data_IF_833602973941
#
_entry.id   IF_833602973941
#
_cell.length_a   1.000
_cell.length_b   1.000
_cell.length_c   1.000
_cell.angle_alpha   90.00
_cell.angle_beta   90.00
_cell.angle_gamma   90.00
#
_symmetry.space_group_name_H-M   'P 1'
#
loop_
_entity.id
_entity.type
_entity.pdbx_description
1 polymer ?
#
# COMPACT_ATOMS: atom_id res chain seq x y z
N UNK A 1 -43.77 67.55 13.53
CA UNK A 1 -42.23 67.64 12.58
C UNK A 1 -41.31 66.78 13.75
N UNK A 2 -41.06 65.73 13.40
CA UNK A 2 -39.80 65.27 14.21
C UNK A 2 -39.76 63.76 13.07
N UNK A 3 -38.34 63.50 12.74
CA UNK A 3 -37.66 62.51 12.01
C UNK A 3 -37.37 61.07 12.91
N UNK A 4 -37.53 59.82 12.02
CA UNK A 4 -36.71 58.92 11.94
C UNK A 4 -37.56 57.99 11.16
N UNK A 5 -37.00 56.94 10.58
CA UNK A 5 -35.39 56.50 9.84
C UNK A 5 -35.72 55.21 9.47
N UNK A 6 -34.65 54.94 8.36
CA UNK A 6 -34.82 54.15 7.29
C UNK A 6 -34.62 52.87 8.52
N UNK A 7 -34.96 51.45 7.32
CA UNK A 7 -35.25 50.18 8.00
C UNK A 7 -34.04 49.66 6.82
N UNK A 8 -32.80 49.59 7.26
CA UNK A 8 -31.97 48.72 5.97
C UNK A 8 -32.08 46.95 6.66
N UNK A 9 -32.70 46.20 5.85
CA UNK A 9 -32.46 44.64 5.76
C UNK A 9 -31.05 44.05 5.87
N UNK A 10 -30.75 43.59 6.86
CA UNK A 10 -29.45 42.83 6.61
C UNK A 10 -30.09 41.09 6.43
N UNK A 11 -29.80 40.95 5.56
CA UNK A 11 -29.45 38.89 5.51
C UNK A 11 -28.73 38.10 6.07
N UNK A 12 -29.15 38.07 7.54
CA UNK A 12 -28.14 36.80 7.93
C UNK A 12 -27.95 35.64 7.04
N UNK A 13 -26.57 35.17 6.42
CA UNK A 13 -25.99 33.91 6.35
C UNK A 13 -25.70 33.39 7.35
N UNK A 14 -26.66 31.99 8.00
CA UNK A 14 -26.48 31.07 8.71
C UNK A 14 -25.39 30.60 8.63
N UNK A 15 -24.38 30.83 9.37
CA UNK A 15 -23.01 29.35 9.39
C UNK A 15 -23.65 27.69 9.67
N UNK A 16 -23.48 26.95 8.84
CA UNK A 16 -23.67 25.69 9.45
C UNK A 16 -22.49 25.35 10.15
N UNK A 17 -22.76 24.86 11.61
CA UNK A 17 -21.82 24.53 12.76
C UNK A 17 -21.53 22.86 12.33
N UNK A 18 -20.34 22.70 11.53
CA UNK A 18 -20.41 21.03 11.85
C UNK A 18 -20.28 20.73 13.42
N UNK A 19 -20.96 19.76 13.82
CA UNK A 19 -21.15 19.74 14.81
C UNK A 19 -20.14 17.76 14.83
N UNK A 20 -19.03 18.14 16.00
CA UNK A 20 -18.25 16.85 16.15
C UNK A 20 -19.30 15.44 16.32
N UNK A 21 -19.20 14.74 16.23
CA UNK A 21 -20.01 13.60 16.99
C UNK A 21 -19.05 13.20 17.90
N UNK A 22 -20.20 13.12 19.09
CA UNK A 22 -20.07 12.98 21.13
C UNK A 22 -19.51 11.51 20.58
N UNK A 23 -18.53 11.10 21.29
CA UNK A 23 -17.75 10.40 21.59
C UNK A 23 -18.14 8.89 22.09
N UNK A 24 -17.55 8.44 20.76
CA UNK A 24 -17.55 6.58 20.80
C UNK A 24 -16.75 6.19 21.95
N UNK A 25 -17.34 5.22 22.56
CA UNK A 25 -16.83 4.60 23.54
C UNK A 25 -14.98 4.34 23.21
N UNK A 26 -13.93 4.60 24.24
CA UNK A 26 -12.59 4.28 23.75
C UNK A 26 -12.76 2.34 24.23
N UNK A 27 -12.19 1.96 22.68
CA UNK A 27 -12.45 0.14 22.81
C UNK A 27 -10.66 0.29 23.65
N UNK A 28 -10.69 -0.41 24.55
CA UNK A 28 -9.62 -0.92 25.22
C UNK A 28 -8.91 -1.75 24.92
N UNK A 29 -7.57 -1.70 24.44
CA UNK A 29 -6.83 -1.95 23.63
C UNK A 29 -5.80 -2.88 24.31
N UNK A 30 -6.57 -4.40 24.38
CA UNK A 30 -6.10 -5.44 25.42
C UNK A 30 -4.80 -6.59 25.61
N UNK A 31 -4.52 -6.43 24.14
CA UNK A 31 -3.03 -6.88 23.97
C UNK A 31 -2.03 -6.43 24.51
N UNK A 32 -1.02 -6.57 24.86
CA UNK A 32 0.51 -6.67 25.21
C UNK A 32 1.03 -7.36 23.62
N UNK A 33 0.50 -8.25 23.42
CA UNK A 33 1.75 -8.77 21.56
C UNK A 33 0.28 -9.23 21.04
N UNK A 34 0.00 -8.62 19.75
CA UNK A 34 -0.23 -9.56 18.38
C UNK A 34 -0.20 -10.34 18.42
N UNK A 35 -0.40 -11.40 18.13
CA UNK A 35 -0.34 -12.86 17.14
C UNK A 35 -0.22 -13.08 15.97
N UNK A 36 0.67 -12.36 15.10
CA UNK A 36 0.71 -12.41 13.34
C UNK A 36 1.34 -13.68 12.97
N UNK A 37 2.06 -14.65 14.08
CA UNK A 37 2.47 -15.83 13.58
C UNK A 37 2.27 -16.87 14.60
N UNK A 38 1.22 -17.98 13.97
CA UNK A 38 1.50 -19.26 14.68
C UNK A 38 2.61 -20.30 15.75
N UNK A 39 2.52 -19.35 16.88
CA UNK A 39 3.61 -19.95 17.46
C UNK A 39 3.96 -21.70 17.83
N UNK A 40 2.82 -22.09 17.55
CA UNK A 40 3.32 -23.80 17.08
C UNK A 40 4.14 -24.30 15.93
N UNK A 41 3.85 -23.15 15.19
CA UNK A 41 4.92 -23.12 13.61
C UNK A 41 6.39 -22.83 14.20
N UNK A 42 6.71 -23.41 13.93
CA UNK A 42 8.53 -23.27 14.03
C UNK A 42 8.99 -22.27 12.74
N UNK A 43 9.57 -21.39 12.73
CA UNK A 43 10.27 -20.59 11.82
C UNK A 43 11.20 -20.78 11.58
N UNK A 44 11.70 -21.03 9.97
CA UNK A 44 12.39 -22.18 9.54
C UNK A 44 13.47 -21.35 9.10
N UNK A 45 14.96 -21.85 9.16
CA UNK A 45 15.89 -21.03 8.71
C UNK A 45 16.15 -20.10 7.49
N UNK A 46 16.34 -19.12 6.38
CA UNK A 46 16.55 -19.18 5.50
C UNK A 46 16.81 -20.36 4.34
N UNK A 47 17.93 -20.92 4.59
CA UNK A 47 18.19 -22.18 3.61
C UNK A 47 17.06 -23.81 3.73
N UNK A 48 16.36 -23.48 4.82
CA UNK A 48 15.00 -24.53 5.16
C UNK A 48 14.04 -23.77 4.35
N UNK A 49 13.33 -22.72 3.91
CA UNK A 49 12.62 -22.10 3.42
C UNK A 49 12.69 -22.15 1.61
N UNK A 50 11.59 -23.44 1.63
CA UNK A 50 11.22 -23.77 0.30
C UNK A 50 10.42 -22.62 -0.75
N UNK A 51 10.95 -22.51 -1.80
CA UNK A 51 10.42 -21.85 -3.29
C UNK A 51 8.86 -22.27 -3.10
N UNK A 52 7.94 -21.38 -3.51
CA UNK A 52 6.43 -22.21 -4.17
C UNK A 52 6.81 -22.68 -5.14
N UNK A 53 6.37 -24.05 -5.20
CA UNK A 53 6.42 -24.84 -6.67
C UNK A 53 5.53 -23.91 -7.71
N UNK A 54 6.30 -24.45 -8.94
CA UNK A 54 5.74 -23.56 -9.77
C UNK A 54 6.11 -22.32 -10.30
N UNK A 55 6.68 -21.56 -9.23
CA UNK A 55 7.02 -19.61 -9.12
C UNK A 55 8.01 -19.30 -10.19
N UNK A 56 7.57 -18.39 -11.06
CA UNK A 56 8.24 -18.32 -12.00
C UNK A 56 8.58 -16.74 -11.71
N UNK A 57 9.83 -16.73 -12.16
CA UNK A 57 10.45 -14.83 -11.65
C UNK A 57 10.39 -14.02 -13.36
N UNK A 58 9.74 -13.00 -12.96
CA UNK A 58 10.54 -12.19 -14.16
C UNK A 58 10.59 -11.21 -14.47
N UNK A 59 11.58 -10.28 -15.33
CA UNK A 59 11.99 -8.77 -15.09
C UNK A 59 11.37 -7.80 -15.73
N UNK A 60 10.26 -7.27 -14.94
CA UNK A 60 9.05 -6.50 -15.76
C UNK A 60 10.18 -5.14 -16.33
N UNK A 61 10.97 -4.11 -15.61
CA UNK A 61 11.75 -3.43 -15.76
C UNK A 61 13.02 -3.33 -15.56
N UNK A 62 14.50 -2.98 -16.21
CA UNK A 62 15.60 -2.31 -15.64
C UNK A 62 16.11 -0.96 -16.14
N UNK A 63 16.40 -0.01 -14.76
CA UNK A 63 16.94 0.92 -14.72
C UNK A 63 17.76 1.31 -16.42
N UNK A 64 17.56 2.39 -16.96
CA UNK A 64 18.16 3.01 -17.98
C UNK A 64 18.92 4.13 -17.38
N UNK A 65 19.72 4.51 -18.80
CA UNK A 65 20.81 5.62 -18.65
C UNK A 65 20.21 6.84 -17.91
N UNK A 66 18.65 7.36 -18.76
CA UNK A 66 17.56 8.50 -18.08
C UNK A 66 17.31 8.36 -17.40
N UNK A 67 17.02 6.97 -16.78
CA UNK A 67 15.81 6.60 -14.99
C UNK A 67 16.73 5.51 -14.45
N UNK A 68 17.41 5.90 -13.30
CA UNK A 68 18.48 5.48 -13.14
C UNK A 68 17.95 4.89 -11.34
N UNK A 69 16.85 5.69 -11.01
CA UNK A 69 15.71 5.01 -10.04
C UNK A 69 14.71 4.52 -9.82
N UNK A 70 14.46 3.68 -9.38
CA UNK A 70 12.77 3.26 -9.45
C UNK A 70 12.62 2.36 -8.23
N UNK A 71 11.08 2.76 -7.78
CA UNK A 71 10.90 2.64 -6.55
C UNK A 71 9.25 2.35 -6.40
N UNK A 72 8.76 1.79 -5.34
CA UNK A 72 6.99 1.15 -4.94
C UNK A 72 6.43 1.09 -6.17
N UNK A 73 6.87 0.04 -6.38
CA UNK A 73 5.95 -0.79 -7.47
C UNK A 73 4.43 -1.59 -7.37
N UNK A 74 3.83 -1.38 -8.23
CA UNK A 74 2.36 -1.41 -8.31
C UNK A 74 1.67 -2.70 -9.57
N UNK A 75 1.38 -3.80 -9.08
CA UNK A 75 0.30 -4.40 -10.11
C UNK A 75 -1.19 -4.05 -10.15
N UNK A 76 -1.41 -4.94 -11.13
CA UNK A 76 -2.94 -5.23 -11.24
C UNK A 76 -3.62 -5.60 -12.63
N UNK A 77 -4.50 -6.37 -12.15
CA UNK A 77 -5.13 -6.88 -13.86
C UNK A 77 -6.29 -6.29 -13.72
N UNK A 78 -6.29 -5.65 -15.45
CA UNK A 78 -7.30 -4.95 -15.67
C UNK A 78 -8.00 -5.88 -17.28
N UNK A 79 -9.08 -6.17 -17.01
CA UNK A 79 -9.38 -7.09 -18.40
C UNK A 79 -8.52 -8.08 -18.55
N UNK A 80 -8.04 -8.52 -19.68
CA UNK A 80 -6.98 -9.27 -20.00
C UNK A 80 -5.50 -8.61 -19.66
N UNK A 81 -5.36 -7.66 -19.73
CA UNK A 81 -4.13 -6.86 -19.47
C UNK A 81 -3.72 -6.68 -18.19
N UNK A 82 -2.07 -7.53 -17.94
CA UNK A 82 -1.82 -6.91 -16.41
C UNK A 82 -0.85 -5.77 -16.84
N UNK A 83 -1.51 -4.71 -15.87
CA UNK A 83 -0.53 -3.57 -15.66
C UNK A 83 0.64 -3.68 -14.35
N UNK A 84 1.68 -3.27 -14.69
CA UNK A 84 2.66 -3.12 -13.80
C UNK A 84 3.28 -1.03 -13.84
N UNK A 85 3.32 -0.47 -12.37
CA UNK A 85 3.55 0.63 -12.20
C UNK A 85 4.75 0.90 -11.44
N UNK A 86 5.62 2.24 -11.48
CA UNK A 86 6.29 2.66 -10.51
C UNK A 86 7.03 3.62 -10.95
N UNK A 87 7.38 4.47 -9.32
CA UNK A 87 7.41 6.03 -9.69
C UNK A 87 9.27 5.61 -10.53
N UNK A 88 9.78 6.59 -10.76
CA UNK A 88 10.96 6.93 -11.50
C UNK A 88 11.19 8.43 -11.67
N UNK A 89 12.63 7.94 -11.36
CA UNK A 89 13.62 9.60 -11.12
C UNK A 89 14.80 9.29 -11.86
N UNK A 90 15.59 10.71 -12.86
CA UNK A 90 16.63 9.94 -12.85
C UNK A 90 17.86 9.52 -12.43
N UNK A 91 18.35 9.96 -11.42
CA UNK A 91 19.61 9.86 -10.45
C UNK A 91 18.99 8.85 -9.36
N UNK A 92 18.57 9.23 -8.52
CA UNK A 92 18.08 8.99 -7.01
C UNK A 92 16.68 9.59 -6.63
N UNK A 93 16.24 9.07 -5.70
CA UNK A 93 14.94 9.36 -5.00
C UNK A 93 14.40 10.60 -4.79
N UNK A 94 13.37 10.78 -5.57
CA UNK A 94 12.87 12.55 -6.00
C UNK A 94 14.34 13.21 -6.41
N UNK A 95 15.26 13.19 -7.13
CA UNK A 95 16.08 14.02 -7.21
C UNK A 95 15.98 14.46 -9.14
N UNK A 96 15.95 15.67 -9.50
CA UNK A 96 15.34 16.39 -10.71
C UNK A 96 14.02 16.05 -11.00
N UNK A 97 13.83 15.00 -11.09
CA UNK A 97 12.23 14.70 -11.39
C UNK A 97 11.87 13.37 -11.07
N UNK A 98 10.06 13.14 -11.05
CA UNK A 98 9.76 11.70 -10.71
C UNK A 98 8.20 11.99 -11.73
N UNK A 99 7.93 10.86 -12.06
CA UNK A 99 7.23 10.45 -12.69
C UNK A 99 6.70 9.15 -12.29
N UNK A 100 4.97 8.82 -12.49
CA UNK A 100 4.90 7.51 -12.79
C UNK A 100 5.09 6.86 -14.29
N UNK A 101 5.63 5.48 -13.96
CA UNK A 101 5.65 4.93 -15.30
C UNK A 101 5.11 3.85 -15.35
N UNK A 102 5.20 2.97 -15.99
CA UNK A 102 4.32 1.43 -16.35
C UNK A 102 4.46 0.86 -17.93
N UNK A 103 4.32 -0.53 -17.78
CA UNK A 103 4.15 -1.74 -18.95
C UNK A 103 2.85 -2.15 -18.74
N UNK A 104 2.51 -2.92 -19.61
CA UNK A 104 1.64 -3.98 -19.76
C UNK A 104 1.86 -4.97 -20.50
N UNK A 105 1.46 -6.19 -20.11
CA UNK A 105 1.36 -7.52 -20.85
C UNK A 105 0.17 -8.16 -20.16
N UNK A 106 -0.09 -8.73 -21.74
CA UNK A 106 -1.24 -9.22 -22.32
C UNK A 106 -0.86 -11.08 -22.37
N UNK A 107 0.12 -11.97 -21.90
CA UNK A 107 0.34 -13.01 -21.75
C UNK A 107 0.56 -13.30 -20.54
N UNK A 108 0.27 -12.53 -19.27
CA UNK A 108 0.41 -13.12 -17.97
C UNK A 108 1.82 -12.26 -17.48
N UNK A 109 2.18 -11.64 -18.03
CA UNK A 109 3.50 -11.40 -17.66
C UNK A 109 5.53 -11.83 -18.44
N UNK A 110 4.87 -12.75 -19.00
CA UNK A 110 6.13 -12.83 -19.67
C UNK A 110 6.71 -11.76 -20.92
N UNK A 111 6.12 -11.01 -21.43
CA UNK A 111 6.60 -10.09 -22.20
C UNK A 111 5.56 -8.92 -21.84
N UNK A 112 6.35 -7.64 -22.17
CA UNK A 112 6.11 -6.35 -21.45
C UNK A 112 6.30 -5.34 -22.55
N UNK A 113 5.16 -4.62 -22.88
CA UNK A 113 5.24 -3.43 -23.83
C UNK A 113 6.43 -2.63 -23.60
N UNK A 114 6.35 -1.23 -24.77
CA UNK A 114 7.26 -0.16 -24.33
C UNK A 114 6.52 0.39 -23.24
N UNK A 115 7.32 1.70 -22.32
CA UNK A 115 7.23 1.87 -21.28
C UNK A 115 6.00 3.09 -21.65
N UNK A 116 5.26 3.28 -20.91
CA UNK A 116 4.51 4.14 -20.72
C UNK A 116 4.29 5.32 -19.48
N UNK A 117 4.17 6.29 -19.70
CA UNK A 117 3.51 7.66 -18.43
C UNK A 117 2.50 8.11 -18.15
N UNK A 118 2.05 7.30 -17.05
CA UNK A 118 0.84 7.38 -16.17
C UNK A 118 0.49 8.87 -15.91
N UNK A 119 1.44 9.51 -14.66
CA UNK A 119 1.94 10.85 -14.27
C UNK A 119 2.98 11.31 -14.04
N UNK A 120 2.90 12.64 -15.06
CA UNK A 120 4.41 13.73 -14.81
C UNK A 120 3.93 14.95 -14.81
N UNK A 121 5.01 15.51 -14.51
CA UNK A 121 5.06 16.90 -14.60
C UNK A 121 5.67 17.71 -15.89
N UNK A 122 4.68 17.44 -16.36
CA UNK A 122 4.68 18.44 -17.83
C UNK A 122 4.71 19.67 -18.37
N UNK A 123 4.26 20.40 -17.01
CA UNK A 123 4.25 21.91 -17.22
C UNK A 123 5.62 22.65 -16.13
N UNK A 124 6.55 21.41 -15.64
CA UNK A 124 7.71 22.15 -14.51
C UNK A 124 7.59 22.44 -13.56
N UNK A 125 6.31 22.36 -12.77
CA UNK A 125 5.76 23.15 -11.71
C UNK A 125 6.30 22.38 -10.58
N UNK A 126 7.62 21.98 -10.77
CA UNK A 126 8.20 21.34 -9.44
C UNK A 126 7.34 19.75 -8.79
N UNK A 127 6.48 19.36 -9.69
CA UNK A 127 5.68 17.90 -9.17
C UNK A 127 6.46 16.90 -9.18
N UNK A 128 6.81 16.17 -7.99
CA UNK A 128 7.04 14.96 -8.01
C UNK A 128 5.87 14.03 -8.00
N UNK A 129 5.83 12.91 -8.82
CA UNK A 129 4.55 11.95 -8.72
C UNK A 129 5.29 10.76 -7.66
N UNK A 130 4.69 10.17 -6.55
CA UNK A 130 5.66 9.14 -5.94
C UNK A 130 4.18 8.72 -4.99
N UNK A 131 3.74 7.14 -4.62
CA UNK A 131 3.74 6.26 -5.39
C UNK A 131 2.40 6.17 -5.85
N UNK A 132 2.30 5.13 -6.81
CA UNK A 132 0.91 4.71 -7.43
C UNK A 132 0.24 3.50 -6.43
N UNK A 133 -0.89 3.15 -6.51
CA UNK A 133 -1.55 2.80 -6.05
C UNK A 133 -2.53 2.08 -6.93
N UNK A 134 -2.85 1.03 -7.63
CA UNK A 134 -3.95 0.63 -8.84
C UNK A 134 -5.26 -0.14 -8.20
N UNK A 135 -6.13 0.22 -8.72
CA UNK A 135 -7.58 -0.38 -8.66
C UNK A 135 -8.34 -0.64 -10.24
N UNK A 136 -8.70 -1.96 -10.29
CA UNK A 136 -9.31 -2.54 -11.30
C UNK A 136 -11.02 -2.41 -10.75
N UNK A 137 -11.77 -1.45 -11.52
CA UNK A 137 -13.25 -1.69 -10.78
C UNK A 137 -14.28 -0.91 -11.62
N UNK A 138 -15.38 -2.04 -12.09
CA UNK A 138 -16.58 -1.92 -12.53
C UNK A 138 -15.81 -1.30 -14.53
N UNK A 139 -14.89 -2.17 -15.16
CA UNK A 139 -14.53 -1.86 -16.00
C UNK A 139 -13.90 -0.84 -16.16
N UNK A 140 -13.34 -0.10 -15.67
CA UNK A 140 -12.29 0.82 -15.59
C UNK A 140 -11.34 0.63 -14.57
N UNK A 141 -10.25 1.39 -14.99
CA UNK A 141 -8.70 1.36 -14.30
C UNK A 141 -8.62 2.64 -13.71
N UNK A 142 -7.72 2.36 -12.39
CA UNK A 142 -7.71 3.49 -11.66
C UNK A 142 -6.29 3.36 -11.15
N UNK A 143 -5.52 4.73 -11.24
CA UNK A 143 -4.22 4.44 -10.83
C UNK A 143 -4.53 5.85 -9.64
N UNK A 144 -4.24 5.70 -8.18
CA UNK A 144 -4.14 6.99 -6.98
C UNK A 144 -2.80 6.97 -7.31
N UNK A 145 -2.36 8.07 -7.27
CA UNK A 145 -1.02 8.54 -7.11
C UNK A 145 -1.01 10.22 -6.07
N UNK A 146 0.12 9.78 -5.47
CA UNK A 146 0.11 11.02 -4.68
C UNK A 146 1.35 11.82 -5.02
N UNK A 147 1.38 13.45 -4.93
CA UNK A 147 1.79 14.53 -5.32
C UNK A 147 2.53 14.99 -4.15
N UNK A 148 4.16 15.63 -4.85
CA UNK A 148 4.98 16.12 -3.57
C UNK A 148 5.70 17.40 -4.38
N UNK A 149 6.66 18.11 -3.70
CA UNK A 149 6.85 19.68 -4.08
C UNK A 149 8.44 18.72 -3.52
N UNK A 150 9.37 18.23 -3.03
CA UNK A 150 10.51 17.48 -2.53
C UNK A 150 10.52 16.58 -2.06
N UNK A 151 11.15 15.80 -1.96
CA UNK A 151 11.95 14.60 -0.70
C UNK A 151 10.83 14.35 0.32
N UNK A 152 9.60 13.60 0.43
CA UNK A 152 9.12 13.19 1.33
C UNK A 152 7.84 14.58 2.14
N UNK A 153 8.02 15.77 0.63
CA UNK A 153 7.27 16.74 1.10
C UNK A 153 5.61 16.78 0.13
N UNK A 154 4.78 15.63 1.04
CA UNK A 154 3.48 15.37 0.87
C UNK A 154 2.55 16.57 0.22
N UNK A 155 1.88 16.75 -0.53
CA UNK A 155 0.59 17.49 -0.99
C UNK A 155 -0.79 16.92 -0.73
N UNK A 156 -1.03 15.96 -1.98
CA UNK A 156 -2.54 15.52 -2.10
C UNK A 156 -2.16 14.11 -2.69
N UNK A 157 -3.28 13.15 -2.33
CA UNK A 157 -3.58 11.80 -3.44
C UNK A 157 -4.54 12.33 -4.57
N UNK A 158 -4.02 12.27 -5.62
CA UNK A 158 -5.38 12.48 -7.04
C UNK A 158 -5.25 11.09 -7.66
N UNK A 159 -6.40 10.97 -7.97
CA UNK A 159 -7.02 9.60 -8.92
C UNK A 159 -6.72 9.98 -10.87
N UNK A 160 -6.14 8.85 -11.19
CA UNK A 160 -5.55 9.27 -12.42
C UNK A 160 -6.84 7.27 -13.06
N UNK A 161 -7.35 8.20 -14.32
CA UNK A 161 -8.36 6.99 -15.19
C UNK A 161 -7.98 6.81 -16.15
N UNK A 162 -7.54 5.47 -16.87
CA UNK A 162 -7.47 5.28 -17.68
C UNK A 162 -8.51 5.16 -18.74
N UNK A 163 -8.29 6.28 -19.24
CA UNK A 163 -9.52 6.26 -20.79
C UNK A 163 -9.57 5.11 -21.65
N UNK A 164 -10.06 4.37 -21.54
CA UNK A 164 -9.68 2.68 -23.22
C UNK A 164 -9.91 3.94 -24.26
N UNK A 165 -10.73 4.56 -24.20
CA UNK A 165 -11.12 4.65 -25.62
C UNK A 165 -10.04 5.39 -26.66
N UNK A 166 -9.61 6.33 -25.89
CA UNK A 166 -8.16 6.96 -26.08
C UNK A 166 -6.57 6.45 -25.48
N UNK A 167 -6.77 5.41 -25.06
CA UNK A 167 -5.77 4.75 -24.55
C UNK A 167 -4.59 5.69 -23.30
N UNK A 168 -5.39 6.83 -22.97
CA UNK A 168 -4.19 7.80 -22.38
C UNK A 168 -5.46 7.75 -20.78
N UNK A 169 -3.69 8.08 -19.80
CA UNK A 169 -4.05 8.04 -18.39
C UNK A 169 -5.24 9.69 -18.41
N UNK A 170 -5.85 10.15 -17.41
CA UNK A 170 -6.30 11.25 -17.09
C UNK A 170 -6.78 11.78 -15.52
N UNK A 171 -6.03 12.67 -15.34
CA UNK A 171 -6.55 12.76 -13.75
C UNK A 171 -7.47 13.37 -13.53
N UNK A 172 -8.42 12.84 -12.68
CA UNK A 172 -10.03 13.45 -12.04
C UNK A 172 -9.67 14.45 -10.52
N UNK A 173 -8.27 14.66 -10.43
CA UNK A 173 -8.21 15.69 -9.12
C UNK A 173 -7.97 14.49 -8.03
N UNK A 174 -7.97 15.48 -6.89
CA UNK A 174 -7.51 15.33 -5.70
C UNK A 174 -8.71 14.43 -5.05
N UNK A 175 -8.19 13.27 -4.14
CA UNK A 175 -9.05 12.42 -3.74
C UNK A 175 -8.70 12.10 -2.66
N UNK A 176 -8.14 12.40 -1.74
CA UNK A 176 -7.40 12.45 -0.18
C UNK A 176 -6.62 13.34 -0.06
N UNK A 177 -6.72 14.01 0.98
CA UNK A 177 -5.59 15.32 1.45
C UNK A 177 -4.33 14.98 1.78
N UNK A 178 -3.16 15.27 1.63
CA UNK A 178 -1.24 14.93 2.27
C UNK A 178 -1.46 12.86 2.53
N UNK A 179 -2.52 12.43 1.80
CA UNK A 179 -2.40 11.11 2.26
C UNK A 179 -0.91 10.47 1.16
N UNK A 180 -0.38 9.34 1.23
CA UNK A 180 0.38 8.37 0.67
C UNK A 180 0.04 7.36 0.54
N UNK A 181 -0.78 6.47 -0.73
CA UNK A 181 -1.22 5.25 -0.45
C UNK A 181 0.17 4.01 -0.51
N UNK A 182 -0.30 3.30 -0.02
CA UNK A 182 0.74 1.86 -0.03
C UNK A 182 -0.18 0.41 -0.29
N UNK A 183 -1.18 0.46 -0.48
CA UNK A 183 -2.04 -0.91 -0.79
C UNK A 183 -2.88 -0.24 -2.49
N UNK A 184 -3.90 -1.56 -2.62
CA UNK A 184 -4.74 -1.62 -3.44
C UNK A 184 -6.29 -1.19 -2.44
N UNK A 185 -7.04 -0.42 -3.28
CA UNK A 185 -7.94 -0.58 -2.06
C UNK A 185 -8.92 -1.68 -2.37
N UNK A 186 -9.17 -2.02 -0.73
CA UNK A 186 -10.11 -3.00 -0.92
C UNK A 186 -11.37 -2.59 -0.47
N UNK A 187 -12.58 -3.30 -0.99
CA UNK A 187 -14.02 -3.31 -0.78
C UNK A 187 -13.88 -4.05 0.84
N UNK A 188 -15.07 -3.06 1.93
CA UNK A 188 -15.49 -3.93 2.87
C UNK A 188 -17.04 -4.24 3.12
N UNK A 189 -17.46 -4.75 4.05
CA UNK A 189 -18.47 -5.55 3.81
C UNK A 189 -19.96 -4.13 3.53
N UNK A 190 -19.49 -3.51 4.68
CA UNK A 190 -20.29 -1.90 4.25
C UNK A 190 -20.36 -0.96 3.22
N UNK A 191 -19.66 -1.75 1.86
CA UNK A 191 -19.76 -1.02 0.80
C UNK A 191 -19.20 0.10 0.69
N UNK A 192 -18.13 0.14 1.50
CA UNK A 192 -16.85 1.37 1.34
C UNK A 192 -15.47 0.59 0.72
N UNK A 193 -14.70 1.05 0.34
CA UNK A 193 -13.54 0.91 0.28
C UNK A 193 -12.90 1.22 0.75
N UNK A 194 -11.92 0.43 1.36
CA UNK A 194 -10.38 1.09 2.82
C UNK A 194 -8.50 1.09 1.77
N UNK A 195 -8.14 1.78 2.03
CA UNK A 195 -7.05 2.00 1.56
C UNK A 195 -5.81 2.56 2.36
N UNK A 196 -5.00 1.56 2.89
CA UNK A 196 -3.91 1.49 3.56
C UNK A 196 -2.84 2.31 2.83
N UNK A 197 -1.72 3.50 4.16
CA UNK A 197 -0.47 4.31 3.61
C UNK A 197 -1.09 4.71 4.81
N UNK A 198 0.07 6.35 4.47
CA UNK A 198 0.53 7.35 5.37
C UNK A 198 -0.16 8.75 5.32
N UNK A 199 -0.16 9.44 6.11
CA UNK A 199 -0.44 10.69 5.80
C UNK A 199 0.58 11.99 6.57
N UNK A 200 0.47 12.72 5.91
CA UNK A 200 1.47 14.04 6.48
C UNK A 200 0.03 15.04 7.44
N UNK A 201 0.82 15.55 8.66
CA UNK A 201 -0.02 16.06 9.39
C UNK A 201 0.00 17.81 8.99
N UNK A 202 0.76 18.16 8.10
CA UNK A 202 0.98 19.42 7.61
C UNK A 202 1.15 19.46 5.90
N UNK A 203 0.42 20.40 5.23
CA UNK A 203 1.12 20.13 3.56
C UNK A 203 2.49 20.05 3.60
N UNK A 204 3.33 19.63 2.53
CA UNK A 204 4.36 20.00 2.33
C UNK A 204 5.62 19.32 3.71
N UNK A 205 4.97 18.31 4.17
CA UNK A 205 5.69 18.04 5.59
C UNK A 205 5.75 16.40 5.19
N UNK A 206 6.71 15.67 5.87
CA UNK A 206 6.71 13.99 5.73
C UNK A 206 5.53 13.55 6.61
N UNK A 207 4.88 12.34 6.13
CA UNK A 207 4.17 11.34 6.18
C UNK A 207 4.14 10.50 7.19
N UNK A 208 4.37 11.15 8.69
CA UNK A 208 4.53 10.33 9.52
C UNK A 208 3.79 9.21 10.64
N UNK A 209 2.51 9.77 10.17
CA UNK A 209 1.32 9.06 10.32
C UNK A 209 1.14 7.97 9.75
N UNK A 210 0.89 6.40 10.49
CA UNK A 210 -0.12 5.54 9.99
C UNK A 210 -1.52 5.91 9.10
N UNK A 211 -2.14 5.56 8.35
CA UNK A 211 -3.43 6.34 7.89
C UNK A 211 -3.99 5.28 6.98
N UNK A 212 -5.20 4.90 7.48
CA UNK A 212 -6.36 4.63 6.08
C UNK A 212 -7.21 5.45 5.25
N UNK A 213 -7.25 5.86 3.89
CA UNK A 213 -8.18 6.16 3.14
C UNK A 213 -9.19 5.62 2.72
N UNK A 214 -10.81 5.94 3.61
CA UNK A 214 -12.04 5.08 3.10
C UNK A 214 -12.98 6.09 2.04
N UNK A 215 -13.34 5.29 1.10
CA UNK A 215 -14.22 5.86 0.30
C UNK A 215 -15.65 6.24 1.14
N UNK A 216 -16.32 7.25 0.06
CA UNK A 216 -18.33 6.89 0.64
C UNK A 216 -18.21 5.86 -0.63
N UNK A 217 -18.94 4.87 0.11
CA UNK A 217 -19.54 3.78 -0.78
C UNK A 217 -18.48 3.60 -2.09
N UNK A 218 -19.22 3.72 -3.27
CA UNK A 218 -19.04 2.92 -4.23
C UNK A 218 -18.24 4.46 -5.81
N UNK A 219 -18.34 5.06 -4.62
CA UNK A 219 -17.49 6.68 -4.76
C UNK A 219 -16.18 6.96 -5.01
N UNK A 220 -15.22 5.95 -6.02
CA UNK A 220 -13.93 6.01 -6.23
C UNK A 220 -13.23 6.82 -6.80
N UNK A 221 -13.64 8.02 -6.91
CA UNK A 221 -13.03 9.31 -7.69
C UNK A 221 -13.19 10.80 -6.54
N UNK A 222 -14.67 10.34 -6.03
CA UNK A 222 -14.84 11.74 -5.11
C UNK A 222 -13.53 11.57 -3.92
N UNK A 223 -14.08 12.47 -3.09
CA UNK A 223 -12.91 12.71 -1.83
C UNK A 223 -13.21 11.74 -1.06
N UNK A 224 -11.95 11.19 -0.31
CA UNK A 224 -12.55 9.93 0.76
C UNK A 224 -11.79 10.47 2.03
N UNK A 225 -12.06 10.28 3.14
CA UNK A 225 -11.64 10.07 4.66
C UNK A 225 -10.39 9.61 5.13
N UNK A 226 -9.87 10.44 5.48
CA UNK A 226 -8.42 9.78 5.91
C UNK A 226 -8.42 10.00 7.05
N UNK A 227 -8.39 8.44 7.81
CA UNK A 227 -8.21 8.35 9.18
C UNK A 227 -6.73 7.89 10.03
N UNK A 228 -6.46 8.38 10.73
CA UNK A 228 -4.85 8.08 11.36
C UNK A 228 -5.41 6.86 12.41
N UNK A 229 -4.45 6.08 12.34
CA UNK A 229 -4.27 4.62 13.04
C UNK A 229 -3.99 4.93 14.74
N UNK A 230 -3.36 6.27 14.88
CA UNK A 230 -3.04 7.09 16.38
C UNK A 230 -2.59 7.97 16.43
N UNK A 231 -3.14 8.86 17.53
CA UNK A 231 -2.96 10.60 17.40
C UNK A 231 -1.18 10.67 17.25
N UNK A 232 -0.46 9.82 17.96
CA UNK A 232 1.04 10.31 17.94
C UNK A 232 1.89 9.56 16.64
N UNK A 233 3.11 10.01 15.81
CA UNK A 233 3.49 9.81 14.54
C UNK A 233 4.58 8.79 15.09
N UNK A 234 4.97 7.71 13.77
CA UNK A 234 5.92 6.67 13.77
C UNK A 234 6.95 7.65 12.86
N UNK A 235 7.78 8.45 13.66
CA UNK A 235 9.09 9.23 12.89
C UNK A 235 9.48 8.78 11.39
N UNK A 236 9.70 7.42 11.50
CA UNK A 236 10.30 6.70 10.12
C UNK A 236 8.67 6.19 9.29
N UNK A 237 9.01 6.93 8.04
CA UNK A 237 7.56 6.92 7.32
C UNK A 237 6.88 5.38 7.34
N UNK A 238 6.10 5.38 8.23
CA UNK A 238 4.85 4.23 8.52
C UNK A 238 4.28 3.44 7.02
N UNK A 239 4.54 3.17 6.21
CA UNK A 239 4.27 1.77 5.44
C UNK A 239 3.54 1.23 5.86
N UNK A 240 2.16 1.38 5.89
CA UNK A 240 1.14 0.53 5.88
C UNK A 240 0.17 -0.29 5.58
N UNK A 241 -0.02 -2.01 5.58
CA UNK A 241 -0.75 -2.54 5.07
C UNK A 241 -2.22 -3.13 5.53
N UNK A 242 -3.12 -3.28 5.49
CA UNK A 242 -4.28 -3.91 5.86
C UNK A 242 -4.71 -5.30 5.44
N UNK A 243 -5.63 -6.15 6.58
CA UNK A 243 -6.36 -6.82 5.98
C UNK A 243 -7.56 -6.89 6.75
N UNK A 244 -8.53 -7.25 5.83
CA UNK A 244 -9.90 -6.97 6.05
C UNK A 244 -10.84 -7.87 6.15
N UNK A 245 -11.45 -8.50 6.99
CA UNK A 245 -11.74 -9.44 7.48
C UNK A 245 -13.50 -9.13 8.17
N UNK A 246 -14.34 -8.95 7.22
CA UNK A 246 -15.72 -8.35 7.54
C UNK A 246 -15.75 -6.74 7.83
N UNK A 247 -16.45 -6.51 9.83
CA UNK A 247 -15.89 -5.28 9.68
C UNK A 247 -14.62 -5.31 10.94
N UNK A 248 -13.84 -6.43 10.87
CA UNK A 248 -12.36 -6.00 11.33
C UNK A 248 -11.50 -5.92 10.70
N UNK A 249 -10.53 -4.97 10.88
CA UNK A 249 -9.56 -4.26 9.95
C UNK A 249 -8.25 -4.78 10.76
N UNK A 250 -7.27 -5.70 10.24
CA UNK A 250 -5.93 -5.27 11.07
C UNK A 250 -4.96 -5.18 10.15
N UNK A 251 -4.01 -3.70 10.65
CA UNK A 251 -2.91 -3.12 10.19
C UNK A 251 -1.95 -3.84 10.38
N UNK A 252 -0.52 -3.52 9.46
CA UNK A 252 0.45 -3.82 10.14
C UNK A 252 1.74 -2.36 9.15
N UNK A 253 2.07 -1.92 10.13
CA UNK A 253 2.97 -0.49 9.74
C UNK A 253 4.19 -1.06 9.96
N UNK A 254 4.84 -0.95 9.18
CA UNK A 254 6.81 -0.75 9.61
C UNK A 254 6.66 0.50 10.54
N UNK A 255 7.81 0.15 11.19
CA UNK A 255 8.49 1.35 12.14
C UNK A 255 9.79 1.10 12.94
N UNK A 256 10.81 1.53 13.00
CA UNK A 256 11.37 1.38 14.30
C UNK A 256 10.97 0.97 15.24
N UNK A 257 12.05 0.02 15.94
CA UNK A 257 11.89 -0.48 17.38
C UNK A 257 11.83 0.86 18.69
N UNK A 258 12.74 1.79 18.38
CA UNK A 258 12.30 2.70 19.17
C UNK A 258 11.64 4.05 19.19
N UNK A 259 10.96 3.45 17.90
CA UNK A 259 9.78 4.75 17.47
C UNK A 259 8.49 4.77 18.52
N UNK A 260 8.14 3.61 19.06
CA UNK A 260 6.90 3.40 19.71
C UNK A 260 6.85 3.59 21.51
N UNK A 261 5.76 4.22 21.80
CA UNK A 261 5.56 3.85 23.49
C UNK A 261 5.74 2.87 24.11
N UNK A 262 5.54 1.58 23.51
CA UNK A 262 5.71 0.33 24.08
C UNK A 262 7.19 -0.55 23.98
N UNK A 263 8.09 0.11 23.48
CA UNK A 263 8.76 -0.24 24.06
C UNK A 263 9.29 -1.71 23.17
N UNK A 264 9.02 -2.20 22.25
CA UNK A 264 9.01 -3.53 21.60
C UNK A 264 10.69 -3.57 20.89
N UNK A 265 10.87 -4.41 20.89
CA UNK A 265 12.62 -4.69 20.50
C UNK A 265 12.51 -4.82 18.68
N UNK A 266 11.12 -5.62 18.15
CA UNK A 266 11.09 -6.26 16.83
C UNK A 266 10.58 -4.82 15.97
N UNK A 267 11.06 -4.38 15.03
CA UNK A 267 10.35 -3.51 13.80
C UNK A 267 8.83 -3.87 14.09
N UNK A 268 8.24 -3.04 13.24
CA UNK A 268 6.74 -2.99 12.57
C UNK A 268 5.55 -2.84 14.26
N UNK A 269 4.59 -2.68 13.81
CA UNK A 269 2.97 -2.48 14.35
C UNK A 269 1.99 -3.33 14.02
N UNK A 270 1.30 -3.27 14.68
CA UNK A 270 -0.45 -3.75 14.45
C UNK A 270 -1.30 -2.73 15.05
N UNK A 271 -1.95 -2.43 14.43
CA UNK A 271 -3.47 -1.51 14.63
C UNK A 271 -4.44 -2.64 14.19
N UNK A 272 -6.05 -2.24 15.14
CA UNK A 272 -6.78 -3.44 14.88
C UNK A 272 -7.90 -2.22 14.93
N UNK A 273 -9.26 -2.40 14.11
CA UNK A 273 -10.13 -1.67 14.08
C UNK A 273 -11.48 -3.04 14.14
N UNK A 274 -12.53 -2.73 14.52
CA UNK A 274 -13.98 -4.00 14.81
C UNK A 274 -15.06 -2.62 14.00
N UNK A 275 -15.07 -1.61 13.33
CA UNK A 275 -15.70 -0.72 12.90
C UNK A 275 -15.61 -0.07 11.22
N UNK A 276 -15.05 -1.51 10.65
CA UNK A 276 -14.20 -0.80 9.40
C UNK A 276 -13.69 -0.12 8.93
N UNK A 277 -12.63 0.30 10.10
CA UNK A 277 -11.07 1.31 9.89
C UNK A 277 -11.86 2.68 10.39
N UNK A 278 -12.66 2.69 11.25
CA UNK A 278 -12.71 4.44 11.23
C UNK A 278 -12.48 4.33 12.88
N UNK A 279 -11.98 3.65 13.66
CA UNK A 279 -11.25 3.90 14.57
C UNK A 279 -10.65 2.65 15.05
N UNK A 280 -9.51 2.99 16.20
CA UNK A 280 -7.95 1.91 15.31
C UNK A 280 -7.86 1.59 17.00
N UNK A 281 -7.45 0.55 17.67
CA UNK A 281 -6.74 0.42 18.74
C UNK A 281 -5.06 -0.06 18.00
N UNK A 282 -4.09 0.60 18.82
CA UNK A 282 -2.74 0.24 18.85
C UNK A 282 -2.12 1.85 18.82
N UNK A 283 -0.75 1.46 18.89
CA UNK A 283 0.18 0.38 18.41
C UNK A 283 0.50 -0.59 19.50
N UNK A 284 0.09 -1.67 18.72
CA UNK A 284 0.47 -3.07 19.32
C UNK A 284 1.89 -3.99 18.85
N UNK A 285 2.37 -4.30 19.81
CA UNK A 285 3.71 -5.51 19.18
C UNK A 285 3.27 -6.53 18.98
N UNK A 286 4.12 -7.53 17.72
CA UNK A 286 3.75 -8.79 16.93
C UNK A 286 5.04 -9.37 17.25
N UNK A 287 4.49 -10.99 17.31
CA UNK A 287 5.40 -11.93 17.15
C UNK A 287 5.87 -12.09 15.81
N UNK A 288 5.39 -11.57 14.52
CA UNK A 288 6.18 -12.04 13.51
C UNK A 288 7.68 -12.11 13.05
N UNK A 289 8.30 -12.96 12.80
CA UNK A 289 9.73 -13.61 12.66
C UNK A 289 10.51 -12.88 11.94
N UNK A 290 11.59 -11.96 12.14
CA UNK A 290 12.52 -11.46 10.96
C UNK A 290 12.15 -10.27 10.37
N UNK A 291 11.08 -9.34 10.42
CA UNK A 291 10.29 -8.50 10.09
C UNK A 291 12.04 -7.35 10.17
N UNK A 292 11.84 -6.38 9.16
CA UNK A 292 12.48 -4.90 8.62
C UNK A 292 11.91 -4.35 8.49
N UNK A 293 12.47 -3.33 9.11
CA UNK A 293 12.02 -1.32 8.54
C UNK A 293 12.12 -1.33 7.07
N UNK A 294 11.08 -1.85 6.67
CA UNK A 294 10.84 -1.90 5.27
C UNK A 294 8.97 -2.15 5.03
N UNK A 295 8.80 -1.46 3.52
CA UNK A 295 7.21 -1.86 3.39
C UNK A 295 6.98 -3.39 3.92
N UNK A 296 5.67 -3.84 4.34
CA UNK A 296 5.08 -5.01 3.96
C UNK A 296 4.29 -4.75 2.85
N UNK A 297 3.11 -6.28 2.45
CA UNK A 297 2.24 -6.07 1.67
C UNK A 297 1.51 -7.19 2.26
N UNK A 298 0.36 -7.02 2.66
CA UNK A 298 -0.65 -8.25 3.24
C UNK A 298 -2.49 -7.79 2.03
N UNK A 299 -2.46 -9.25 2.00
CA UNK A 299 -3.99 -9.24 1.76
C UNK A 299 -4.43 -10.60 1.81
N UNK A 300 -5.71 -11.04 0.90
CA UNK A 300 -6.24 -12.65 1.55
C UNK A 300 -5.97 -13.01 -0.26
N UNK A 301 -6.12 -14.05 -0.27
CA UNK A 301 -6.25 -15.22 -1.34
C UNK A 301 -7.66 -15.79 -1.72
N UNK A 302 -7.94 -15.90 -2.62
CA UNK A 302 -9.42 -16.94 -3.10
C UNK A 302 -9.94 -18.28 -2.18
N UNK A 303 -8.28 -18.31 -1.60
CA UNK A 303 -8.61 -19.70 -1.11
C UNK A 303 -9.10 -19.64 0.40
N UNK A 304 -8.92 -18.03 0.89
CA UNK A 304 -9.53 -17.85 2.32
C UNK A 304 -8.29 -17.45 2.96
N UNK A 305 -6.86 -17.90 2.62
CA UNK A 305 -6.00 -17.77 3.34
C UNK A 305 -5.95 -16.10 3.38
N UNK A 306 -5.27 -15.53 4.70
CA UNK A 306 -4.59 -14.39 4.43
C UNK A 306 -2.87 -14.69 4.16
N UNK A 307 -2.25 -13.81 3.61
CA UNK A 307 -0.66 -13.57 2.98
C UNK A 307 -0.50 -12.20 3.84
N UNK A 308 1.19 -12.32 3.71
CA UNK A 308 1.92 -11.38 4.16
C UNK A 308 3.56 -11.51 3.02
N UNK A 309 3.78 -10.69 2.63
CA UNK A 309 5.11 -10.35 1.80
C UNK A 309 5.96 -9.07 2.42
N UNK A 310 6.93 -9.53 2.86
CA UNK A 310 8.20 -8.60 3.92
C UNK A 310 9.41 -9.38 3.37
N UNK A 311 10.14 -8.51 3.53
CA UNK A 311 11.91 -8.43 3.40
C UNK A 311 12.19 -9.54 5.03
N UNK A 312 12.99 -10.17 4.62
CA UNK A 312 14.24 -10.68 5.94
C UNK A 312 15.34 -10.12 5.97
N UNK A 313 16.45 -9.90 7.02
CA UNK A 313 17.46 -9.50 6.82
C UNK A 313 18.61 -10.68 6.70
N UNK A 314 19.64 -9.79 6.23
CA UNK A 314 20.54 -8.74 6.54
C UNK A 314 20.00 -8.08 5.41
N UNK A 315 19.63 -6.32 6.10
CA UNK A 315 19.73 -5.60 4.66
C UNK A 315 19.19 -5.91 3.48
N UNK A 316 17.77 -6.40 3.24
CA UNK A 316 16.91 -6.81 2.29
C UNK A 316 17.67 -7.57 1.42
N UNK A 317 18.12 -8.77 1.97
CA UNK A 317 18.80 -9.84 1.35
C UNK A 317 17.83 -11.18 0.88
N UNK A 318 16.47 -10.92 1.46
CA UNK A 318 15.46 -12.16 1.62
C UNK A 318 14.37 -11.17 1.50
N UNK A 319 13.46 -11.77 0.52
CA UNK A 319 12.02 -11.37 0.23
C UNK A 319 11.05 -12.86 0.27
N UNK A 320 9.95 -12.82 1.32
CA UNK A 320 9.39 -14.11 2.07
C UNK A 320 8.05 -13.77 1.54
N UNK A 321 7.49 -14.95 1.56
CA UNK A 321 5.52 -14.94 1.85
C UNK A 321 5.10 -15.66 2.69
N UNK A 322 4.00 -15.51 3.79
CA UNK A 322 3.84 -16.62 4.56
C UNK A 322 2.27 -16.25 4.43
N UNK A 323 1.64 -17.19 4.78
CA UNK A 323 -0.19 -17.34 4.47
C UNK A 323 -0.46 -18.12 6.11
N UNK A 324 -1.86 -17.70 6.26
CA UNK A 324 -2.64 -18.67 7.17
C UNK A 324 -2.93 -19.77 6.46
N UNK A 325 -3.85 -20.37 7.73
CA UNK A 325 -4.80 -21.59 6.97
C UNK A 325 -5.71 -20.93 6.49
N UNK A 326 -6.83 -21.73 5.77
CA UNK A 326 -8.36 -21.01 5.28
C UNK A 326 -9.03 -20.76 6.46
N UNK A 327 -9.37 -19.28 6.20
CA UNK A 327 -10.38 -18.66 7.40
C UNK A 327 -9.69 -18.24 8.67
N UNK A 328 -7.69 -18.57 8.92
CA UNK A 328 -7.11 -18.79 9.90
C UNK A 328 -6.62 -17.31 10.15
N UNK A 329 -6.54 -16.47 11.32
CA UNK A 329 -6.22 -15.09 11.61
C UNK A 329 -4.13 -15.17 11.31
N UNK A 330 -4.01 -15.99 12.22
CA UNK A 330 -2.49 -16.53 12.37
C UNK A 330 -1.72 -17.06 10.76
N UNK A 331 -0.82 -16.70 10.27
CA UNK A 331 0.43 -16.92 9.54
C UNK A 331 0.86 -18.24 9.98
N UNK A 332 1.26 -19.43 9.21
CA UNK A 332 1.44 -20.80 9.94
C UNK A 332 2.30 -21.38 8.63
N UNK A 333 2.79 -21.26 7.54
CA UNK A 333 3.69 -21.26 6.58
C UNK A 333 4.48 -20.15 6.21
N UNK A 334 5.69 -20.51 5.44
CA UNK A 334 6.55 -19.95 4.90
C UNK A 334 7.27 -19.91 3.82
N UNK A 335 7.42 -19.57 2.78
CA UNK A 335 8.37 -19.29 1.36
C UNK A 335 9.03 -17.93 1.01
N UNK A 336 10.26 -19.08 0.54
CA UNK A 336 11.80 -17.94 0.03
C UNK A 336 10.48 -17.78 -1.86
N UNK A 337 10.87 -16.29 -1.78
CA UNK A 337 10.97 -15.18 -3.18
C UNK A 337 12.02 -15.06 -3.78
N UNK A 338 12.60 -14.94 -2.87
CA UNK A 338 14.27 -14.30 -3.06
C UNK A 338 15.13 -14.30 -2.10
N UNK A 339 16.58 -14.72 -2.74
CA UNK A 339 17.48 -14.82 -1.57
C UNK A 339 18.78 -14.22 -2.31
N UNK A 340 19.42 -13.29 -1.83
CA UNK A 340 20.80 -13.16 -2.25
C UNK A 340 20.70 -12.40 -3.85
N UNK A 341 21.48 -12.80 -4.87
CA UNK A 341 21.48 -11.98 -6.41
C UNK A 341 20.80 -13.47 -7.46
N UNK A 342 20.05 -13.13 -7.80
CA UNK A 342 19.42 -13.77 -9.23
C UNK A 342 20.23 -13.53 -10.18
N UNK A 343 20.98 -14.72 -10.20
CA UNK A 343 21.71 -15.37 -11.29
C UNK A 343 20.61 -15.27 -12.46
N UNK A 344 19.62 -15.68 -12.83
CA UNK A 344 18.50 -15.45 -13.57
C UNK A 344 18.54 -14.66 -14.38
N UNK A 345 17.96 -13.70 -13.56
CA UNK A 345 17.08 -12.16 -13.89
C UNK A 345 18.68 -11.00 -13.72
N UNK A 346 19.99 -11.83 -13.32
CA UNK A 346 21.02 -10.73 -13.34
C UNK A 346 21.07 -9.78 -12.49
N UNK A 347 20.10 -9.43 -11.58
CA UNK A 347 19.82 -8.34 -10.90
C UNK A 347 19.41 -8.83 -8.75
N UNK A 348 19.63 -7.97 -8.11
CA UNK A 348 19.19 -8.13 -6.48
C UNK A 348 20.80 -8.17 -6.06
N UNK A 349 20.96 -7.80 -4.99
CA UNK A 349 19.54 -8.38 -3.76
C UNK A 349 18.93 -6.72 -3.70
N UNK A 350 18.62 -6.41 -2.67
CA UNK A 350 17.74 -5.48 -1.84
C UNK A 350 16.24 -5.27 -2.48
N UNK A 351 15.76 -6.36 -2.33
CA UNK A 351 14.58 -7.11 -2.27
C UNK A 351 13.61 -6.20 -1.18
N UNK A 352 12.40 -5.24 -2.23
CA UNK A 352 11.70 -4.56 -1.54
C UNK A 352 10.41 -3.95 -1.97
N UNK A 353 9.72 -3.58 -1.11
CA UNK A 353 8.88 -2.82 -1.37
C UNK A 353 7.45 -3.73 -2.27
N UNK A 354 7.33 -4.66 -1.72
CA UNK A 354 6.26 -5.81 -2.50
C UNK A 354 4.58 -5.03 -2.71
N UNK A 355 4.37 -5.76 -4.01
CA UNK A 355 2.62 -5.78 -3.90
C UNK A 355 2.31 -6.69 -4.69
N UNK A 356 0.84 -6.68 -4.25
CA UNK A 356 0.57 -7.79 -5.02
C UNK A 356 -0.82 -7.94 -5.85
N UNK A 357 -1.39 -9.01 -6.70
CA UNK A 357 -2.78 -9.30 -7.15
C UNK A 357 -2.64 -10.18 -7.26
N UNK A 358 -3.92 -10.99 -7.02
CA UNK A 358 -4.67 -12.66 -7.65
C UNK A 358 -5.18 -12.64 -9.14
N UNK A 359 -5.03 -13.33 -9.57
CA UNK A 359 -5.85 -13.63 -11.33
C UNK A 359 -5.53 -14.89 -11.43
N UNK A 360 -6.27 -15.67 -12.29
CA UNK A 360 -6.59 -16.84 -12.68
C UNK A 360 -5.52 -17.98 -11.82
N UNK A 361 -6.23 -18.03 -10.82
CA UNK A 361 -5.29 -18.96 -9.87
C UNK A 361 -3.74 -18.84 -9.15
N UNK A 362 -3.73 -17.48 -10.05
CA UNK A 362 -1.96 -17.04 -9.85
C UNK A 362 -1.91 -15.81 -8.86
N UNK A 363 -0.68 -16.04 -7.68
CA UNK A 363 -0.46 -14.43 -7.37
C UNK A 363 0.57 -13.76 -8.03
N UNK A 364 0.35 -13.05 -8.38
CA UNK A 364 1.51 -11.96 -9.10
C UNK A 364 2.12 -10.67 -8.04
N UNK A 365 3.39 -11.17 -7.25
CA UNK A 365 4.00 -10.26 -6.58
C UNK A 365 5.51 -9.19 -7.17
N UNK A 366 4.82 -7.98 -7.24
CA UNK A 366 5.46 -7.07 -7.71
C UNK A 366 6.17 -6.77 -6.74
N UNK A 367 7.86 -6.48 -6.65
CA UNK A 367 8.85 -5.67 -6.29
C UNK A 367 10.31 -4.95 -6.73
N UNK A 368 10.53 -3.87 -5.75
CA UNK A 368 12.02 -3.29 -6.22
C UNK A 368 12.81 -4.02 -5.63
N UNK A 369 14.01 -4.50 -6.81
CA UNK A 369 15.75 -4.50 -6.29
C UNK A 369 16.60 -3.28 -6.54
N UNK A 370 17.55 -2.82 -5.97
CA UNK A 370 18.80 -2.18 -6.20
C UNK A 370 18.17 -0.47 -6.15
N UNK A 371 16.66 -0.41 -5.71
CA UNK A 371 15.83 0.75 -6.65
C UNK A 371 16.17 1.08 -8.15
N UNK A 372 16.34 -0.07 -8.75
CA UNK A 372 16.83 0.56 -9.59
C UNK A 372 15.78 -0.52 -11.10
N UNK A 373 15.24 -1.83 -10.35
CA UNK A 373 14.52 -2.88 -11.31
C UNK A 373 13.35 -3.08 -10.40
N UNK A 374 12.74 -3.67 -11.83
CA UNK A 374 11.13 -4.05 -11.36
C UNK A 374 11.33 -5.34 -11.56
N UNK A 375 10.80 -6.33 -10.70
CA UNK A 375 11.08 -7.50 -10.64
C UNK A 375 9.26 -7.90 -9.92
N UNK A 376 8.91 -9.28 -10.72
CA UNK A 376 7.68 -10.13 -10.23
C UNK A 376 7.97 -11.69 -10.36
N UNK A 377 7.43 -12.08 -9.01
CA UNK A 377 7.32 -13.54 -9.21
C UNK A 377 5.87 -13.81 -9.20
N UNK A 378 5.48 -14.64 -10.02
CA UNK A 378 4.39 -15.52 -10.44
C UNK A 378 4.17 -16.71 -9.54
N UNK A 379 3.01 -16.99 -8.87
CA UNK A 379 2.92 -17.86 -8.06
C UNK A 379 1.97 -18.20 -8.34
N UNK A 380 1.50 -19.81 -8.32
CA UNK A 380 0.85 -20.67 -8.55
C UNK A 380 -0.23 -20.78 -7.06
N UNK A 381 -1.20 -20.10 -6.89
CA UNK A 381 -1.87 -20.21 -5.79
C UNK A 381 -2.11 -21.95 -5.09
N UNK A 382 -2.43 -22.16 -5.57
CA UNK A 382 -2.45 -23.91 -5.08
C UNK A 382 -0.83 -24.66 -4.11
N UNK A 383 0.32 -23.94 -4.47
CA UNK A 383 1.52 -23.78 -3.91
C UNK A 383 1.45 -23.27 -2.81
N UNK A 384 0.68 -22.27 -2.63
CA UNK A 384 0.24 -22.11 -1.04
C UNK A 384 -0.65 -22.35 -0.25
N UNK A 385 -1.50 -23.41 -0.61
CA UNK A 385 -2.82 -23.86 -0.18
C UNK A 385 -2.16 -24.88 1.03
N UNK A 386 -2.36 -24.32 2.56
CA UNK A 386 -2.98 -25.47 3.59
C UNK A 386 -3.69 -26.10 3.68
N UNK A 387 -3.81 -26.98 4.22
CA UNK A 387 -4.84 -28.11 4.94
C UNK A 387 -5.52 -27.36 5.85
N UNK A 388 -6.87 -27.35 6.08
CA UNK A 388 -7.67 -27.23 7.59
C UNK A 388 -7.28 -27.42 8.43
N UNK A 389 -6.63 -26.63 9.53
CA UNK A 389 -6.61 -27.54 11.13
C UNK A 389 -7.71 -28.79 10.95
N UNK A 390 -7.29 -29.33 11.67
CA UNK A 390 -8.34 -31.28 11.73
C UNK A 390 -8.68 -30.79 13.50
#
# INVERSE_FOLDING_TARGET
MKYTSLLLSGLLVAAASIAYAADAPESECEAEVFSLWDEQVAWPSPEERQRPAGAVDVLVHRACEEYRFLHDNAVVWHGDTLFAAWYNCPSGEIVGSSSIRGRRSRDGGKTWSQVEVIASDHQGEGIFYVPIAFHSHRDTLYGYVTTMVGHDLVVNCEVYVLDEVTDQWKSRGVIADRFLPNCTPVLMEDGNYIMAGRVADKPKTKPEWPAVAISNGDNITEPWTVIRLMDDRLKVFPETSVWVDGKNITAISRCRPDQTPNGCSSPGRVFTSSDYGRTWCGPICHNLPELQDTKVYGGSLSSGQRYLVWTTPPAREGLVIAVSRPGEEQLAAVWQLQHGRSAELGVGPEWSYPYAVEHDGKLYVIYTSQKKHSVMTIIPVASLELGKKT
#
